data_IF_679356739275
#
_entry.id   IF_679356739275
#
_cell.length_a   1.000
_cell.length_b   1.000
_cell.length_c   1.000
_cell.angle_alpha   90.00
_cell.angle_beta   90.00
_cell.angle_gamma   90.00
#
_symmetry.space_group_name_H-M   'P 1'
#
loop_
_entity.id
_entity.type
_entity.pdbx_description
1 polymer ?
#
# COMPACT_ATOMS: atom_id res chain seq x y z
N UNK A 1 3.26 17.15 -18.81
CA UNK A 1 3.61 16.53 -17.53
C UNK A 1 4.59 15.34 -17.52
N UNK A 2 5.43 15.32 -16.66
CA UNK A 2 6.24 14.16 -16.07
C UNK A 2 5.72 13.47 -15.05
N UNK A 3 5.28 12.03 -14.99
CA UNK A 3 5.33 11.18 -14.11
C UNK A 3 6.64 10.57 -13.31
N UNK A 4 7.10 11.07 -12.42
CA UNK A 4 8.10 10.24 -11.59
C UNK A 4 8.16 8.93 -11.19
N UNK A 5 8.07 7.78 -11.39
CA UNK A 5 7.82 6.47 -10.81
C UNK A 5 6.68 5.77 -11.46
N UNK A 6 7.16 4.50 -11.57
CA UNK A 6 5.94 3.42 -12.29
C UNK A 6 5.17 2.33 -11.26
N UNK A 7 5.25 2.87 -10.13
CA UNK A 7 3.99 2.46 -9.07
C UNK A 7 2.91 2.88 -9.25
N UNK A 8 1.88 1.78 -8.54
CA UNK A 8 0.39 2.41 -8.56
C UNK A 8 0.03 3.68 -8.73
N UNK A 9 0.41 4.56 -7.82
CA UNK A 9 0.08 6.14 -7.63
C UNK A 9 0.56 6.70 -8.82
N UNK A 10 1.71 6.47 -9.17
CA UNK A 10 2.40 6.76 -10.90
C UNK A 10 1.37 6.92 -11.96
N UNK A 11 0.95 4.92 -11.92
CA UNK A 11 0.24 4.73 -13.08
C UNK A 11 -1.21 5.68 -12.81
N UNK A 12 -1.55 5.36 -12.09
CA UNK A 12 -2.96 5.82 -11.74
C UNK A 12 -3.07 7.47 -11.93
N UNK A 13 -1.90 8.12 -11.79
CA UNK A 13 -1.74 9.57 -12.40
C UNK A 13 -1.90 9.84 -13.47
N UNK A 14 -1.12 9.11 -14.12
CA UNK A 14 -0.84 8.80 -14.98
C UNK A 14 -1.97 9.00 -16.62
N UNK A 15 -2.51 7.94 -16.01
CA UNK A 15 -4.15 7.49 -16.68
C UNK A 15 -4.89 8.55 -16.99
N UNK A 16 -5.38 9.21 -15.05
CA UNK A 16 -6.24 9.90 -15.17
C UNK A 16 -6.17 11.10 -15.90
N UNK A 17 -4.58 11.70 -15.66
CA UNK A 17 -4.35 12.98 -16.05
C UNK A 17 -4.38 12.65 -17.81
N UNK A 18 -3.92 11.65 -18.71
CA UNK A 18 -3.77 11.28 -20.33
C UNK A 18 -5.56 11.58 -20.53
N UNK A 19 -6.44 10.85 -19.61
CA UNK A 19 -7.78 10.94 -19.99
C UNK A 19 -8.77 12.69 -19.68
N UNK A 20 -7.85 13.30 -18.92
CA UNK A 20 -8.19 14.72 -18.92
C UNK A 20 -7.49 15.69 -20.07
N UNK A 21 -7.05 14.35 -21.42
CA UNK A 21 -6.12 15.43 -22.04
C UNK A 21 -4.99 16.11 -22.10
N UNK A 22 -3.95 15.84 -20.63
CA UNK A 22 -3.10 16.27 -20.49
C UNK A 22 -1.81 15.08 -21.18
N UNK A 23 -0.83 15.66 -22.06
CA UNK A 23 0.80 15.01 -22.63
C UNK A 23 1.27 14.85 -21.39
N UNK A 24 1.29 13.13 -21.11
CA UNK A 24 2.32 12.39 -19.77
C UNK A 24 2.91 11.81 -20.74
N UNK A 25 3.98 11.75 -19.79
CA UNK A 25 5.59 10.80 -19.77
C UNK A 25 5.93 10.23 -18.53
N UNK A 26 5.78 8.78 -17.97
CA UNK A 26 6.37 8.46 -17.06
C UNK A 26 7.80 7.39 -17.19
N UNK A 27 8.20 8.03 -16.81
CA UNK A 27 9.57 7.61 -15.96
C UNK A 27 10.03 6.78 -14.99
N UNK A 28 10.75 5.64 -15.43
CA UNK A 28 11.15 4.59 -14.29
C UNK A 28 12.71 4.12 -14.81
N UNK A 29 13.02 3.88 -13.41
CA UNK A 29 14.28 3.43 -13.50
C UNK A 29 15.05 2.08 -13.86
N UNK A 30 13.77 0.73 -13.34
CA UNK A 30 14.18 0.01 -14.06
C UNK A 30 13.77 -0.10 -15.78
N UNK A 31 14.64 -1.08 -16.39
CA UNK A 31 14.34 -1.22 -17.59
C UNK A 31 13.67 -2.01 -18.49
N UNK A 32 12.40 -2.83 -17.28
CA UNK A 32 11.84 -3.78 -17.31
C UNK A 32 11.17 -3.09 -16.48
N UNK A 33 10.15 -2.95 -16.00
CA UNK A 33 9.14 -2.51 -14.77
C UNK A 33 8.50 -3.62 -14.35
N UNK A 34 9.21 -4.15 -13.06
CA UNK A 34 8.57 -5.22 -12.80
C UNK A 34 7.72 -4.72 -10.97
N UNK A 35 7.04 -5.52 -10.06
CA UNK A 35 5.98 -5.02 -9.01
C UNK A 35 7.44 -5.81 -8.11
N UNK A 36 7.47 -4.91 -7.28
CA UNK A 36 8.41 -5.46 -5.91
C UNK A 36 7.11 -6.25 -4.78
N UNK A 37 7.10 -7.15 -4.31
CA UNK A 37 6.86 -8.16 -3.36
C UNK A 37 5.82 -8.43 -3.25
N UNK A 38 4.97 -9.12 -2.05
CA UNK A 38 4.03 -9.78 -2.21
C UNK A 38 2.65 -9.57 -2.35
N UNK A 39 1.61 -9.68 -1.27
CA UNK A 39 0.73 -9.25 -1.24
C UNK A 39 0.33 -7.84 -0.95
N UNK A 40 -0.76 -7.13 -1.21
CA UNK A 40 -1.64 -6.00 -0.35
C UNK A 40 -3.64 -6.30 -0.34
N UNK A 41 -3.81 -4.94 0.16
CA UNK A 41 -5.49 -5.06 0.50
C UNK A 41 -5.46 -3.73 -0.76
N UNK A 42 -6.86 -3.89 -1.21
CA UNK A 42 -7.64 -3.05 -2.45
C UNK A 42 -8.53 -2.68 -1.24
N UNK A 43 -8.68 -1.47 -0.70
CA UNK A 43 -9.73 -0.96 0.06
C UNK A 43 -11.20 -0.72 -0.48
N UNK A 44 -12.50 -0.57 -0.27
CA UNK A 44 -13.38 0.30 -0.95
C UNK A 44 -12.86 1.56 -1.56
N UNK A 45 -12.52 2.36 -0.94
CA UNK A 45 -11.51 3.80 -1.05
C UNK A 45 -10.56 3.46 -1.99
N UNK A 46 -9.86 2.62 -2.56
CA UNK A 46 -9.58 2.10 -3.78
C UNK A 46 -9.99 1.67 -5.10
N UNK A 47 -10.50 1.13 -4.43
CA UNK A 47 -11.40 0.31 -5.39
C UNK A 47 -12.62 1.08 -6.17
N UNK A 48 -12.72 2.14 -5.74
CA UNK A 48 -13.79 3.31 -6.18
C UNK A 48 -13.09 4.28 -6.99
N UNK A 49 -11.43 4.55 -6.82
CA UNK A 49 -10.74 5.49 -7.86
C UNK A 49 -10.59 4.14 -9.17
N UNK A 50 -10.31 3.15 -9.16
CA UNK A 50 -10.02 1.85 -9.83
C UNK A 50 -11.16 1.53 -10.82
N UNK A 51 -12.52 1.64 -9.97
CA UNK A 51 -14.00 1.96 -10.85
C UNK A 51 -14.01 3.18 -11.92
N UNK A 52 -13.56 4.56 -11.35
CA UNK A 52 -13.42 5.03 -12.07
C UNK A 52 -12.60 5.59 -13.62
N UNK A 53 -11.72 4.55 -13.51
CA UNK A 53 -10.66 4.05 -14.25
C UNK A 53 -11.07 2.82 -15.16
N UNK A 54 -12.09 2.21 -14.64
CA UNK A 54 -12.52 1.10 -15.58
C UNK A 54 -12.09 0.21 -15.31
N UNK A 55 -11.45 -0.21 -14.11
CA UNK A 55 -10.23 -1.19 -14.24
C UNK A 55 -10.44 -2.41 -12.40
N UNK A 56 -11.65 -1.78 -12.24
CA UNK A 56 -12.46 -2.30 -10.94
C UNK A 56 -12.45 -3.72 -10.92
N UNK A 57 -13.34 -4.29 -12.46
CA UNK A 57 -13.65 -5.38 -12.95
C UNK A 57 -12.38 -6.47 -12.98
N UNK A 58 -11.40 -6.32 -14.08
CA UNK A 58 -10.09 -6.70 -14.01
C UNK A 58 -9.51 -6.80 -12.73
N UNK A 59 -9.53 -6.18 -11.94
CA UNK A 59 -8.46 -6.84 -10.42
C UNK A 59 -9.31 -7.24 -9.66
N UNK A 60 -10.98 -7.13 -9.77
CA UNK A 60 -11.87 -8.42 -8.47
C UNK A 60 -11.80 -9.74 -9.43
N UNK A 61 -11.46 -9.63 -10.75
CA UNK A 61 -11.24 -11.01 -11.02
C UNK A 61 -10.10 -11.92 -10.79
N UNK A 62 -9.09 -11.25 -10.64
CA UNK A 62 -7.90 -11.70 -10.12
C UNK A 62 -7.19 -11.55 -8.78
N UNK A 63 -7.87 -10.92 -8.05
CA UNK A 63 -8.23 -11.00 -6.35
C UNK A 63 -8.86 -12.02 -5.65
N UNK A 64 -8.57 -12.26 -4.61
CA UNK A 64 -9.73 -12.86 -3.41
C UNK A 64 -10.35 -11.74 -2.86
N UNK A 65 -11.52 -12.07 -2.62
CA UNK A 65 -12.59 -11.19 -1.67
C UNK A 65 -12.09 -12.05 -0.32
N UNK A 66 -12.29 -10.24 0.25
CA UNK A 66 -11.96 -10.30 2.09
C UNK A 66 -13.24 -9.66 2.10
N UNK A 67 -13.69 -10.89 3.52
CA UNK A 67 -15.03 -10.53 4.20
C UNK A 67 -14.71 -9.58 5.81
N UNK A 68 -13.22 -9.96 6.06
CA UNK A 68 -13.18 -10.12 7.27
C UNK A 68 -11.31 -10.14 8.00
N UNK A 69 -11.01 -9.51 8.75
CA UNK A 69 -9.86 -9.35 9.18
C UNK A 69 -10.24 -10.24 10.67
N UNK A 70 -9.42 -11.07 11.09
CA UNK A 70 -9.19 -11.58 12.23
C UNK A 70 -7.95 -12.20 12.61
N UNK A 71 -7.35 -12.30 14.05
CA UNK A 71 -6.11 -12.56 14.73
C UNK A 71 -6.70 -13.08 16.27
N UNK A 72 -5.44 -13.45 16.37
CA UNK A 72 -5.36 -14.41 17.68
C UNK A 72 -4.65 -14.35 18.85
N UNK A 73 -4.05 -14.02 19.57
CA UNK A 73 -2.90 -14.04 20.58
C UNK A 73 -3.61 -15.26 21.73
N UNK A 74 -2.46 -15.71 21.73
CA UNK A 74 -2.59 -17.01 23.11
C UNK A 74 -3.77 -17.49 23.17
N UNK A 75 -4.54 -17.93 22.16
CA UNK A 75 -6.01 -18.31 21.97
C UNK A 75 -7.13 -16.89 22.36
N UNK A 76 -7.06 -15.95 22.61
CA UNK A 76 -7.67 -14.76 22.78
C UNK A 76 -8.18 -14.09 21.14
N UNK A 77 -9.12 -14.00 21.05
CA UNK A 77 -9.51 -12.82 19.73
C UNK A 77 -9.15 -11.68 20.02
N UNK A 78 -7.81 -10.78 19.12
CA UNK A 78 -7.44 -9.35 19.40
C UNK A 78 -7.61 -8.69 18.34
N UNK A 79 -8.22 -9.17 17.39
CA UNK A 79 -8.64 -8.35 15.97
C UNK A 79 -10.07 -9.43 15.66
N UNK A 80 -10.74 -8.35 15.46
CA UNK A 80 -12.49 -9.19 14.04
C UNK A 80 -13.32 -8.16 13.55
N UNK A 81 -12.61 -7.91 12.44
CA UNK A 81 -13.09 -6.31 11.75
C UNK A 81 -13.96 -7.31 10.83
N UNK A 82 -15.17 -7.50 10.91
CA UNK A 82 -16.25 -7.77 9.23
C UNK A 82 -16.68 -6.49 8.51
N UNK A 83 -16.91 -6.37 7.69
CA UNK A 83 -16.99 -5.42 6.78
C UNK A 83 -18.74 -5.45 6.82
N UNK A 84 -19.20 -6.55 6.78
CA UNK A 84 -20.67 -6.29 7.03
C UNK A 84 -21.63 -5.55 8.55
N UNK A 85 -20.16 -5.11 9.16
CA UNK A 85 -20.67 -4.35 10.32
C UNK A 85 -20.49 -2.94 9.42
N UNK A 86 -20.86 -2.54 8.12
CA UNK A 86 -20.58 -1.44 7.74
C UNK A 86 -21.78 -0.52 6.86
N UNK A 87 -22.25 0.15 6.94
CA UNK A 87 -23.28 0.81 6.53
C UNK A 87 -24.32 0.39 5.61
N UNK A 88 -22.97 0.33 4.74
CA UNK A 88 -23.35 -0.15 3.15
C UNK A 88 -23.10 -1.95 2.92
N UNK A 89 -24.22 -2.05 2.59
CA UNK A 89 -24.19 -3.66 2.78
C UNK A 89 -23.10 -3.88 1.50
N UNK A 90 -22.66 -5.52 1.31
CA UNK A 90 -21.53 -5.89 0.15
C UNK A 90 -20.23 -4.92 -0.01
N UNK A 91 -20.02 -4.42 0.87
CA UNK A 91 -18.63 -3.60 1.10
C UNK A 91 -17.98 -4.80 1.63
N UNK A 92 -16.46 -5.33 0.89
CA UNK A 92 -15.33 -5.59 1.39
C UNK A 92 -14.32 -5.05 0.71
N UNK A 93 -12.88 -6.33 1.43
CA UNK A 93 -11.20 -5.56 0.83
C UNK A 93 -11.09 -6.79 -0.27
N UNK A 94 -10.34 -6.31 -0.83
CA UNK A 94 -9.82 -7.70 -1.65
C UNK A 94 -8.47 -7.77 -1.67
N UNK A 95 -8.31 -8.94 -1.15
CA UNK A 95 -6.46 -9.24 -1.08
C UNK A 95 -5.97 -9.23 -2.25
N UNK A 96 -4.75 -8.67 -3.03
CA UNK A 96 -4.46 -9.02 -4.34
C UNK A 96 -3.07 -9.03 -4.21
N UNK A 97 -2.21 -9.70 -5.42
CA UNK A 97 -0.80 -9.75 -5.56
C UNK A 97 -0.58 -8.57 -6.09
N UNK A 98 0.63 -7.87 -5.27
CA UNK A 98 1.34 -6.47 -6.03
C UNK A 98 1.24 -6.53 -7.34
N UNK A 99 1.84 -7.34 -8.27
CA UNK A 99 2.20 -7.73 -9.74
C UNK A 99 0.67 -8.27 -10.41
N UNK A 100 -0.54 -7.86 -9.46
CA UNK A 100 -1.68 -8.14 -10.29
C UNK A 100 -1.87 -6.53 -10.48
N UNK A 101 -2.16 -5.83 -9.02
CA UNK A 101 -2.58 -4.22 -9.39
C UNK A 101 -1.74 -3.68 -10.61
N UNK A 102 -0.04 -3.85 -10.43
CA UNK A 102 0.70 -3.20 -11.36
C UNK A 102 0.45 -3.72 -12.78
N UNK A 103 0.44 -4.87 -12.72
CA UNK A 103 -0.17 -5.34 -14.44
C UNK A 103 -1.52 -4.61 -15.22
N UNK A 104 -2.50 -4.82 -14.44
CA UNK A 104 -3.39 -3.76 -14.90
C UNK A 104 -3.24 -2.65 -15.06
N UNK A 105 -2.81 -1.60 -14.01
CA UNK A 105 -2.25 -0.48 -14.53
C UNK A 105 -1.31 0.07 -15.77
N UNK A 106 -0.46 -0.91 -15.49
CA UNK A 106 0.51 -0.81 -16.75
C UNK A 106 0.04 -0.96 -18.26
N UNK A 107 -0.77 -2.57 -18.07
CA UNK A 107 -1.73 -2.69 -19.46
C UNK A 107 -2.37 -1.62 -19.49
N UNK A 108 -3.29 -0.66 -19.04
CA UNK A 108 -3.93 0.45 -18.77
C UNK A 108 -2.89 1.13 -19.23
N UNK A 109 -2.03 1.90 -19.11
CA UNK A 109 -1.28 2.60 -19.82
C UNK A 109 -0.57 2.84 -20.63
N UNK A 110 -0.20 1.64 -21.67
CA UNK A 110 0.67 0.92 -22.41
C UNK A 110 -0.62 1.35 -23.40
N UNK A 111 -2.29 0.61 -22.80
CA UNK A 111 -3.23 0.68 -23.93
C UNK A 111 -3.58 2.05 -24.44
N UNK A 112 -3.44 3.06 -23.59
CA UNK A 112 -3.69 4.83 -23.41
C UNK A 112 -2.58 5.12 -24.69
N UNK A 113 -1.82 4.08 -24.88
CA UNK A 113 -0.37 5.22 -25.63
C UNK A 113 0.60 6.00 -24.80
N UNK A 114 0.28 6.00 -23.61
CA UNK A 114 1.36 6.76 -22.48
C UNK A 114 2.75 6.91 -22.54
N UNK A 115 3.61 7.59 -23.15
CA UNK A 115 5.14 7.29 -23.10
C UNK A 115 5.60 7.05 -21.98
N UNK A 116 6.85 5.81 -21.86
CA UNK A 116 7.04 5.04 -20.69
C UNK A 116 8.60 4.99 -20.82
N UNK A 117 9.52 6.28 -20.69
CA UNK A 117 10.81 5.91 -20.62
C UNK A 117 10.92 4.98 -19.18
N UNK A 118 12.08 4.16 -19.76
CA UNK A 118 12.76 2.80 -18.52
C UNK A 118 14.28 3.17 -18.32
N UNK A 119 14.61 2.81 -17.70
CA UNK A 119 15.72 3.28 -17.65
C UNK A 119 16.74 4.33 -17.33
N UNK A 120 15.30 5.30 -16.58
CA UNK A 120 16.05 6.56 -16.41
C UNK A 120 15.80 6.60 -14.48
N UNK A 121 16.89 6.62 -13.88
CA UNK A 121 16.94 6.82 -12.76
C UNK A 121 17.41 8.22 -12.20
N UNK A 122 16.20 8.57 -12.18
CA UNK A 122 15.87 10.23 -11.05
C UNK A 122 16.90 10.39 -9.98
N UNK A 123 17.52 11.50 -10.14
CA UNK A 123 18.29 11.92 -9.10
C UNK A 123 18.49 13.59 -8.06
N UNK A 124 17.39 14.03 -8.89
CA UNK A 124 16.91 15.52 -8.43
C UNK A 124 16.30 15.80 -9.74
N UNK A 125 15.25 17.42 -9.32
CA UNK A 125 14.32 17.90 -10.31
C UNK A 125 15.04 19.38 -10.21
N UNK A 126 14.77 20.35 -10.83
CA UNK A 126 15.32 22.04 -10.56
C UNK A 126 14.07 22.63 -11.55
N UNK A 127 13.92 23.45 -11.26
CA UNK A 127 13.28 24.49 -11.59
C UNK A 127 14.13 25.54 -12.42
N UNK A 128 13.55 25.54 -13.96
CA UNK A 128 14.00 25.84 -15.05
C UNK A 128 13.36 27.44 -15.22
N UNK A 129 13.28 28.21 -15.73
CA UNK A 129 12.95 29.70 -16.20
C UNK A 129 11.26 29.52 -16.03
N UNK A 130 10.42 30.65 -15.27
CA UNK A 130 9.16 30.63 -15.15
C UNK A 130 8.58 29.17 -14.06
N UNK A 131 7.96 28.95 -14.23
CA UNK A 131 7.06 28.41 -13.49
C UNK A 131 7.32 26.22 -14.18
N UNK A 132 8.38 26.13 -14.72
CA UNK A 132 8.51 24.75 -15.47
C UNK A 132 9.55 23.95 -14.84
N UNK A 133 9.44 22.33 -14.54
CA UNK A 133 11.12 22.17 -14.25
C UNK A 133 11.45 21.01 -15.29
N UNK A 134 12.53 20.65 -14.75
CA UNK A 134 12.58 19.41 -15.65
C UNK A 134 13.58 18.36 -14.30
N UNK A 135 13.75 16.75 -15.17
CA UNK A 135 13.89 15.81 -14.17
C UNK A 135 15.60 15.63 -14.26
N UNK A 136 16.60 15.36 -13.39
CA UNK A 136 17.91 15.17 -13.34
C UNK A 136 17.90 13.98 -13.55
N UNK A 137 19.07 13.04 -14.33
CA UNK A 137 19.73 11.41 -14.29
C UNK A 137 20.67 11.70 -13.46
N UNK A 138 20.65 9.81 -13.21
CA UNK A 138 21.84 10.03 -12.83
C UNK A 138 23.23 9.62 -13.48
N UNK A 139 22.83 9.50 -14.91
CA UNK A 139 23.67 9.57 -16.18
C UNK A 139 24.40 10.96 -16.23
N UNK A 140 23.81 12.51 -15.50
CA UNK A 140 24.01 13.51 -15.60
C UNK A 140 23.23 14.50 -16.35
N UNK A 141 22.40 13.25 -17.25
CA UNK A 141 21.59 13.97 -18.58
C UNK A 141 20.19 14.57 -17.73
N UNK A 142 19.20 15.40 -18.17
CA UNK A 142 18.51 15.97 -17.91
C UNK A 142 17.59 15.52 -19.22
N UNK A 143 15.44 15.86 -18.49
CA UNK A 143 14.82 15.57 -19.26
C UNK A 143 14.21 17.23 -19.98
N UNK A 144 13.47 16.94 -21.12
CA UNK A 144 12.65 18.23 -21.21
C UNK A 144 12.05 18.76 -19.69
N UNK A 145 11.26 19.95 -20.42
CA UNK A 145 11.01 21.10 -19.32
C UNK A 145 9.08 20.14 -19.37
N UNK A 146 8.75 20.15 -18.30
CA UNK A 146 7.35 19.83 -17.92
C UNK A 146 6.64 21.15 -17.12
N UNK A 147 5.04 21.03 -17.34
CA UNK A 147 4.49 22.16 -16.47
C UNK A 147 4.13 21.84 -15.09
N UNK A 148 4.58 20.59 -14.96
CA UNK A 148 4.28 19.93 -13.91
C UNK A 148 4.89 18.61 -13.73
N UNK A 149 5.85 18.24 -12.81
CA UNK A 149 6.29 16.88 -12.09
C UNK A 149 5.50 16.58 -11.34
N UNK A 150 5.23 14.93 -11.32
CA UNK A 150 4.43 14.07 -10.54
C UNK A 150 5.53 13.07 -9.70
N UNK A 151 5.95 13.66 -8.43
CA UNK A 151 6.86 12.68 -7.39
C UNK A 151 5.76 11.04 -7.52
N UNK A 152 5.72 10.22 -7.64
CA UNK A 152 5.33 8.50 -7.12
C UNK A 152 6.70 7.90 -7.24
N UNK A 153 7.97 8.29 -6.98
CA UNK A 153 8.95 7.60 -6.34
C UNK A 153 8.99 6.78 -5.45
N UNK A 154 8.00 7.22 -4.51
CA UNK A 154 7.79 5.78 -3.15
C UNK A 154 8.59 6.81 -2.06
N UNK A 155 8.91 5.86 -0.98
CA UNK A 155 9.50 6.37 0.60
C UNK A 155 10.81 7.41 0.13
N UNK A 156 11.46 6.78 -0.75
CA UNK A 156 12.55 7.37 -0.73
C UNK A 156 13.16 7.93 -2.02
N UNK A 157 12.11 9.41 -2.10
CA UNK A 157 12.19 9.96 -3.09
C UNK A 157 13.84 10.83 -3.38
N UNK A 158 14.26 10.88 -4.07
CA UNK A 158 15.61 11.83 -4.33
C UNK A 158 14.39 12.83 -4.43
N UNK A 159 13.50 13.57 -4.73
CA UNK A 159 12.50 14.67 -4.99
C UNK A 159 12.07 15.75 -4.12
N UNK A 160 12.31 15.03 -2.68
CA UNK A 160 11.95 15.78 -1.25
C UNK A 160 13.40 15.35 -0.25
N UNK A 161 13.51 16.35 0.37
CA UNK A 161 14.41 16.34 1.54
C UNK A 161 13.91 15.25 2.57
N UNK A 162 15.00 14.26 3.28
CA UNK A 162 14.84 13.25 4.01
C UNK A 162 13.63 13.60 5.14
N UNK A 163 13.00 13.03 5.12
CA UNK A 163 12.13 13.52 6.66
C UNK A 163 11.26 11.93 6.82
N UNK A 164 10.65 11.77 8.38
CA UNK A 164 9.91 10.69 8.74
C UNK A 164 11.22 9.54 9.46
N UNK A 165 10.66 8.80 9.84
CA UNK A 165 11.79 8.05 10.69
C UNK A 165 11.42 6.48 10.16
N UNK A 166 12.16 5.25 9.69
CA UNK A 166 12.46 3.96 9.64
C UNK A 166 11.62 3.88 10.68
N UNK A 167 11.10 2.47 10.98
CA UNK A 167 11.09 1.41 11.78
C UNK A 167 12.15 0.68 12.16
N UNK A 168 11.65 0.00 13.45
CA UNK A 168 12.74 -1.16 14.09
C UNK A 168 11.91 -2.67 13.53
N UNK A 169 11.19 -2.53 13.40
CA UNK A 169 10.37 -3.93 12.82
C UNK A 169 9.92 -3.76 11.19
N UNK A 170 10.06 -4.51 10.36
CA UNK A 170 9.29 -5.08 9.40
C UNK A 170 8.82 -6.61 9.05
N UNK A 171 8.72 -7.15 7.77
CA UNK A 171 8.10 -8.24 7.39
C UNK A 171 8.62 -9.01 6.85
N UNK A 172 8.68 -10.19 6.71
CA UNK A 172 9.28 -11.29 5.85
C UNK A 172 7.76 -11.58 4.81
N UNK A 173 7.92 -11.59 3.79
CA UNK A 173 6.94 -12.05 2.89
C UNK A 173 6.59 -12.95 1.80
N UNK A 174 6.38 -13.98 1.89
CA UNK A 174 6.47 -15.06 0.57
C UNK A 174 4.82 -15.01 -0.13
N UNK A 175 4.95 -15.18 -1.64
CA UNK A 175 3.31 -15.60 -2.72
C UNK A 175 3.57 -16.68 -2.52
N UNK A 176 2.55 -17.73 -1.90
CA UNK A 176 2.36 -19.12 -1.49
C UNK A 176 1.34 -19.55 -2.36
N UNK A 177 1.45 -21.19 -3.22
CA UNK A 177 -0.02 -21.58 -3.34
C UNK A 177 -1.02 -21.70 -2.37
N UNK A 178 -2.07 -21.38 -2.49
CA UNK A 178 -3.30 -21.63 -1.41
C UNK A 178 -3.36 -23.04 -1.01
N UNK A 179 -3.13 -23.21 0.25
CA UNK A 179 -3.43 -24.12 1.14
C UNK A 179 -4.67 -24.31 1.90
N UNK A 180 -5.71 -25.54 2.14
CA UNK A 180 -6.64 -25.71 2.93
C UNK A 180 -6.09 -25.54 4.36
N UNK A 181 -7.70 -25.08 5.29
CA UNK A 181 -7.24 -24.80 6.66
C UNK A 181 -6.93 -23.43 7.01
N UNK A 182 -7.31 -22.53 5.98
CA UNK A 182 -7.62 -20.83 5.90
C UNK A 182 -8.55 -20.58 5.58
N UNK A 183 -9.24 -19.70 5.73
CA UNK A 183 -10.32 -19.15 5.32
C UNK A 183 -10.22 -18.08 3.91
N UNK A 184 -11.27 -18.39 3.30
CA UNK A 184 -11.12 -18.26 1.64
C UNK A 184 -11.54 -16.88 1.16
N UNK A 185 -11.99 -16.10 2.54
CA UNK A 185 -11.84 -14.74 2.39
C UNK A 185 -12.47 -13.77 3.28
N UNK A 186 -10.81 -14.21 4.17
CA UNK A 186 -9.99 -13.95 5.74
C UNK A 186 -8.53 -13.33 5.33
N UNK A 187 -8.27 -12.08 6.06
CA UNK A 187 -7.17 -11.73 6.49
C UNK A 187 -6.81 -12.19 8.04
N UNK A 188 -6.00 -13.84 7.71
CA UNK A 188 -6.18 -14.36 9.25
C UNK A 188 -4.43 -13.75 9.81
N UNK A 189 -4.47 -13.75 11.02
CA UNK A 189 -3.44 -13.28 12.13
C UNK A 189 -3.55 -14.14 13.31
N UNK A 190 -1.98 -14.36 13.22
CA UNK A 190 -1.26 -14.90 15.03
C UNK A 190 -0.40 -14.28 15.35
N UNK A 191 -0.41 -14.03 16.90
CA UNK A 191 0.40 -12.97 17.02
C UNK A 191 0.97 -13.49 18.67
N UNK A 192 2.27 -13.78 18.80
CA UNK A 192 2.81 -13.33 20.26
C UNK A 192 3.45 -12.58 21.06
N UNK A 193 2.95 -11.14 21.95
CA UNK A 193 2.54 -10.29 22.17
C UNK A 193 2.44 -8.95 20.69
N UNK A 194 3.49 -8.68 21.00
CA UNK A 194 3.15 -7.26 19.62
C UNK A 194 4.69 -7.54 18.62
N UNK A 195 5.93 -8.49 19.35
CA UNK A 195 6.87 -8.64 18.52
C UNK A 195 6.91 -9.64 17.54
N UNK A 196 6.16 -10.68 17.61
CA UNK A 196 6.04 -11.53 16.75
C UNK A 196 4.50 -11.70 16.10
N UNK A 197 4.36 -11.91 15.04
CA UNK A 197 2.70 -11.85 13.95
C UNK A 197 3.33 -12.65 12.94
N UNK A 198 2.23 -13.75 12.57
CA UNK A 198 2.75 -13.99 11.35
C UNK A 198 0.73 -14.03 10.61
N UNK A 199 0.69 -13.89 9.12
CA UNK A 199 -0.39 -14.00 8.93
C UNK A 199 -0.31 -14.63 7.19
N UNK A 200 -1.44 -14.69 6.98
CA UNK A 200 -1.89 -15.36 6.28
C UNK A 200 -3.41 -14.54 5.35
N UNK A 201 -3.08 -14.28 3.62
CA UNK A 201 -3.93 -13.25 2.88
C UNK A 201 -3.61 -13.72 1.41
N UNK A 202 -5.52 -14.15 1.59
CA UNK A 202 -5.50 -14.59 0.49
C UNK A 202 -5.67 -13.57 -0.66
N UNK A 203 -4.95 -13.65 -1.63
CA UNK A 203 -4.65 -12.61 -2.71
C UNK A 203 -4.84 -13.02 -4.47
N UNK A 204 -5.70 -13.97 -4.33
CA UNK A 204 -6.12 -14.63 -5.71
C UNK A 204 -5.10 -15.16 -7.15
N UNK A 205 -5.22 -15.04 -8.03
CA UNK A 205 -4.40 -15.50 -9.13
C UNK A 205 -3.61 -14.31 -9.72
N UNK A 206 -2.62 -14.28 -9.54
CA UNK A 206 -1.45 -13.46 -9.97
C UNK A 206 -0.78 -13.73 -11.41
N UNK A 207 -0.55 -12.79 -11.91
CA UNK A 207 -0.14 -12.90 -13.95
C UNK A 207 0.80 -14.19 -13.84
N UNK A 208 0.59 -14.93 -14.56
CA UNK A 208 1.38 -16.44 -14.58
C UNK A 208 0.89 -17.71 -13.52
N UNK A 209 0.20 -17.34 -12.40
CA UNK A 209 -0.26 -18.56 -12.04
C UNK A 209 -0.92 -19.17 -12.58
N UNK A 210 -0.90 -20.05 -12.20
CA UNK A 210 -2.34 -21.22 -12.81
C UNK A 210 -3.25 -21.62 -11.09
N UNK A 211 -2.65 -21.65 -10.72
CA UNK A 211 -3.60 -21.67 -9.01
C UNK A 211 -3.83 -20.53 -7.96
N UNK A 212 -4.44 -20.26 -7.34
CA UNK A 212 -4.76 -19.46 -5.83
C UNK A 212 -3.73 -19.53 -5.24
N UNK A 213 -3.28 -18.07 -4.96
CA UNK A 213 -2.06 -18.08 -4.10
C UNK A 213 -2.52 -17.06 -2.33
N UNK A 214 -1.75 -17.34 -1.73
CA UNK A 214 -2.01 -16.66 -0.63
C UNK A 214 -0.30 -15.88 -0.18
N UNK A 215 -0.26 -14.69 0.16
CA UNK A 215 0.36 -13.72 1.46
C UNK A 215 0.90 -14.21 2.71
N UNK A 216 1.79 -15.01 2.62
CA UNK A 216 2.42 -15.39 3.90
C UNK A 216 3.15 -13.78 4.27
N UNK A 217 3.17 -13.70 5.73
CA UNK A 217 4.27 -12.50 6.26
C UNK A 217 4.03 -12.98 7.40
N UNK A 218 5.39 -12.67 7.68
CA UNK A 218 6.26 -12.83 9.30
C UNK A 218 6.97 -11.61 10.19
N UNK A 219 6.22 -10.92 11.04
CA UNK A 219 7.17 -9.71 11.39
C UNK A 219 8.32 -10.19 12.18
N UNK A 220 9.70 -9.63 11.54
CA UNK A 220 10.25 -9.25 12.01
C UNK A 220 11.39 -8.17 12.54
N UNK A 221 12.25 -7.66 13.42
CA UNK A 221 13.26 -6.95 13.98
C UNK A 221 14.10 -6.42 12.86
N UNK A 222 14.21 -5.18 12.01
CA UNK A 222 15.24 -5.24 10.86
C UNK A 222 17.01 -5.60 11.54
N UNK A 223 17.22 -5.19 12.77
CA UNK A 223 18.46 -5.19 13.28
C UNK A 223 18.57 -7.19 13.29
N UNK A 224 17.46 -7.93 12.99
CA UNK A 224 17.72 -9.47 13.34
C UNK A 224 17.91 -10.35 11.93
N UNK A 225 17.41 -9.54 10.94
CA UNK A 225 17.39 -9.78 9.64
C UNK A 225 19.07 -10.89 9.17
N UNK A 226 19.99 -10.51 9.61
CA UNK A 226 21.27 -10.82 9.47
C UNK A 226 21.40 -12.37 10.11
N UNK A 227 20.79 -12.38 11.22
CA UNK A 227 21.20 -13.49 12.62
C UNK A 227 19.63 -14.61 11.81
N UNK A 228 18.52 -13.82 11.44
CA UNK A 228 17.27 -15.02 10.86
C UNK A 228 18.22 -15.66 9.53
N UNK A 229 19.12 -14.99 8.64
CA UNK A 229 19.44 -15.51 7.59
C UNK A 229 20.78 -16.52 8.30
N UNK A 230 21.29 -16.50 9.07
CA UNK A 230 22.78 -17.33 9.28
C UNK A 230 22.10 -18.51 10.43
N UNK A 231 20.70 -18.37 11.05
CA UNK A 231 20.56 -19.22 11.87
C UNK A 231 19.57 -20.52 10.76
N UNK A 232 18.95 -19.91 9.65
CA UNK A 232 18.76 -21.14 8.66
C UNK A 232 17.38 -21.22 8.19
N UNK A 233 16.24 -21.55 7.51
CA UNK A 233 14.89 -21.58 7.16
C UNK A 233 14.30 -22.72 8.42
N UNK A 234 15.08 -24.01 8.53
CA UNK A 234 14.49 -24.29 9.23
C UNK A 234 14.10 -23.91 11.27
N UNK A 235 14.89 -23.40 11.71
CA UNK A 235 15.04 -23.12 13.10
C UNK A 235 13.91 -22.12 13.11
N UNK A 236 13.81 -21.21 11.85
CA UNK A 236 12.51 -20.36 11.31
C UNK A 236 11.01 -20.86 11.08
N UNK A 237 11.49 -21.77 10.22
CA UNK A 237 9.99 -22.26 10.31
C UNK A 237 9.52 -23.26 11.16
N UNK A 238 10.26 -23.54 12.48
CA UNK A 238 9.78 -24.47 13.72
C UNK A 238 9.25 -23.39 14.43
N UNK A 239 9.50 -21.95 14.40
CA UNK A 239 9.02 -20.69 15.64
C UNK A 239 7.89 -20.50 15.27
N UNK A 240 7.31 -20.22 13.37
CA UNK A 240 6.40 -20.14 12.57
C UNK A 240 5.63 -21.20 13.22
N UNK A 241 5.88 -22.80 13.07
CA UNK A 241 5.00 -23.55 13.36
C UNK A 241 4.35 -23.34 15.18
N UNK A 242 5.28 -23.40 15.98
CA UNK A 242 4.77 -23.00 17.00
C UNK A 242 3.89 -21.85 17.52
N UNK A 243 4.01 -21.02 16.48
CA UNK A 243 3.11 -19.94 16.57
C UNK A 243 1.68 -20.60 15.67
N UNK A 244 2.10 -21.14 15.36
CA UNK A 244 0.90 -21.48 14.05
C UNK A 244 1.14 -23.13 13.36
N UNK A 245 0.63 -24.01 13.74
CA UNK A 245 0.67 -24.78 13.23
C UNK A 245 0.21 -25.53 12.00
N UNK A 246 -0.88 -25.05 11.78
CA UNK A 246 -1.94 -25.26 9.96
C UNK A 246 -0.66 -23.90 8.97
N UNK A 247 0.22 -23.46 9.21
CA UNK A 247 0.85 -23.13 8.43
C UNK A 247 1.80 -24.19 7.92
N UNK A 248 2.19 -25.28 8.96
CA UNK A 248 2.82 -26.10 8.03
C UNK A 248 3.10 -26.30 6.57
N UNK A 249 2.12 -26.66 5.47
CA UNK A 249 1.86 -26.66 4.34
C UNK A 249 2.11 -25.77 3.49
N UNK A 250 1.89 -24.22 4.41
CA UNK A 250 2.58 -23.05 3.55
C UNK A 250 3.95 -23.12 3.52
N UNK A 251 4.45 -23.48 5.02
CA UNK A 251 5.76 -23.61 4.62
C UNK A 251 6.77 -24.22 3.88
N UNK A 252 6.31 -25.42 3.95
CA UNK A 252 6.95 -26.75 3.07
C UNK A 252 7.05 -26.13 1.88
N UNK A 253 6.43 -25.20 1.29
CA UNK A 253 6.41 -24.23 0.03
C UNK A 253 8.15 -23.32 -0.23
N UNK A 254 8.60 -23.86 1.00
CA UNK A 254 9.72 -22.25 1.08
C UNK A 254 10.86 -22.97 1.19
N UNK A 255 11.63 -23.04 0.15
CA UNK A 255 13.06 -24.09 0.13
C UNK A 255 14.11 -23.33 0.37
N UNK A 256 13.92 -21.95 0.05
CA UNK A 256 15.19 -20.84 -0.61
C UNK A 256 14.52 -19.90 0.43
N UNK A 257 15.81 -19.04 1.21
CA UNK A 257 15.70 -17.15 2.15
C UNK A 257 15.15 -16.82 1.11
N UNK A 258 15.40 -16.36 -0.26
CA UNK A 258 14.76 -15.58 -1.59
C UNK A 258 13.58 -15.76 -1.71
N UNK A 259 13.37 -16.56 -1.56
CA UNK A 259 11.48 -16.61 -1.54
C UNK A 259 10.89 -15.71 -0.48
N UNK A 260 11.68 -15.12 0.20
CA UNK A 260 11.29 -14.54 1.62
C UNK A 260 11.79 -12.77 1.51
N UNK A 261 10.61 -12.11 0.70
CA UNK A 261 11.06 -10.51 0.71
C UNK A 261 10.91 -9.78 2.20
N UNK A 262 12.39 -9.23 2.26
CA UNK A 262 12.11 -8.09 3.92
C UNK A 262 11.62 -7.01 3.35
N UNK A 263 10.35 -6.77 4.18
CA UNK A 263 9.91 -5.20 3.62
C UNK A 263 10.01 -4.85 4.80
N UNK A 264 11.06 -3.26 5.09
CA UNK A 264 11.40 -2.49 5.56
C UNK A 264 10.45 -1.12 5.78
N UNK A 265 9.87 -0.85 6.98
CA UNK A 265 8.63 -0.26 7.00
C UNK A 265 9.25 1.56 7.18
N UNK A 266 8.81 2.49 6.77
CA UNK A 266 8.47 3.83 7.56
C UNK A 266 7.37 4.73 7.56
N UNK A 267 7.59 5.33 8.79
CA UNK A 267 6.63 6.31 8.39
C UNK A 267 7.20 8.18 8.14
N UNK A 268 6.62 8.34 7.10
CA UNK A 268 7.17 9.69 6.76
C UNK A 268 5.73 10.72 6.60
N UNK A 269 5.56 11.74 6.63
CA UNK A 269 4.70 12.66 6.30
C UNK A 269 5.52 13.71 5.92
N UNK A 270 5.61 14.30 4.20
CA UNK A 270 5.94 14.96 3.83
C UNK A 270 5.39 16.90 4.01
N UNK A 271 5.50 17.74 5.03
CA UNK A 271 5.14 18.74 5.16
C UNK A 271 4.54 19.94 4.43
N UNK A 272 5.12 19.56 3.38
CA UNK A 272 4.77 20.44 2.32
C UNK A 272 4.89 19.28 0.53
N UNK A 273 3.70 18.47 0.56
CA UNK A 273 3.98 17.89 -0.28
C UNK A 273 3.98 18.59 -2.10
N UNK A 274 3.52 19.49 -1.82
CA UNK A 274 3.78 20.42 -3.18
C UNK A 274 4.57 21.99 -3.14
N UNK A 275 5.05 22.41 -4.57
CA UNK A 275 5.72 23.54 -4.57
C UNK A 275 5.75 23.79 -6.00
N UNK A 276 6.82 24.56 -6.92
CA UNK A 276 6.22 24.90 -7.98
C UNK A 276 6.13 24.11 -9.02
N UNK A 277 5.26 23.36 -9.75
CA UNK A 277 5.34 22.44 -11.20
C UNK A 277 5.90 21.49 -10.24
N UNK A 278 5.95 21.00 -9.23
CA UNK A 278 5.84 19.72 -8.38
C UNK A 278 5.19 19.23 -7.35
N UNK A 279 4.75 18.05 -7.14
CA UNK A 279 3.98 17.29 -6.18
C UNK A 279 4.50 15.98 -6.02
N UNK A 280 4.36 15.65 -4.88
CA UNK A 280 4.77 13.74 -4.19
C UNK A 280 2.92 13.49 -4.12
N UNK A 281 3.11 12.42 -4.72
CA UNK A 281 1.85 11.73 -4.12
C UNK A 281 2.33 10.25 -3.81
N UNK A 282 1.41 9.47 -2.70
CA UNK A 282 1.69 8.23 -2.29
C UNK A 282 2.56 7.81 -1.33
N UNK A 283 3.21 7.22 -1.55
CA UNK A 283 4.64 6.75 -0.97
C UNK A 283 5.90 8.01 -0.60
N UNK A 284 5.85 8.56 -1.33
CA UNK A 284 6.73 9.95 -1.31
C UNK A 284 6.29 11.20 -1.19
N UNK A 285 4.44 11.73 -0.54
CA UNK A 285 4.22 12.58 -0.12
C UNK A 285 4.27 11.34 1.87
N UNK A 286 3.53 10.42 1.68
CA UNK A 286 3.06 9.59 2.93
C UNK A 286 3.15 7.97 3.09
N UNK A 287 4.37 7.81 3.98
CA UNK A 287 4.55 6.46 4.15
C UNK A 287 4.13 6.14 5.13
N UNK A 288 3.43 4.71 5.27
CA UNK A 288 3.25 4.05 6.88
C UNK A 288 3.49 2.81 7.04
N UNK A 289 3.89 2.41 8.27
CA UNK A 289 3.41 1.02 8.39
C UNK A 289 2.12 0.06 7.73
N UNK A 290 1.81 -0.85 7.31
CA UNK A 290 1.16 -1.96 6.67
C UNK A 290 -0.05 -2.36 7.46
N UNK A 291 -0.09 -1.37 9.20
CA UNK A 291 -1.15 -1.79 10.05
C UNK A 291 -2.75 -1.90 9.78
N UNK A 292 -2.81 -0.51 8.92
CA UNK A 292 -3.98 0.05 8.01
C UNK A 292 -4.72 -0.67 7.07
N UNK A 293 -3.68 -1.26 6.23
CA UNK A 293 -3.50 -1.53 4.74
C UNK A 293 -4.30 -0.35 3.91
N UNK A 294 -3.61 0.51 4.03
CA UNK A 294 -3.98 1.87 3.18
C UNK A 294 -3.42 2.17 2.54
N UNK A 295 -1.83 1.88 2.43
CA UNK A 295 -0.81 2.73 1.06
C UNK A 295 -1.18 2.77 0.07
N UNK A 296 -1.73 1.85 -0.58
CA UNK A 296 -1.80 1.88 -2.12
C UNK A 296 -3.34 2.28 -2.37
N UNK A 297 -4.04 2.10 -1.33
CA UNK A 297 -5.33 2.76 -1.23
C UNK A 297 -5.30 4.66 -1.10
N UNK A 298 -4.45 4.84 -0.12
CA UNK A 298 -4.06 6.38 -0.49
C UNK A 298 -3.02 6.64 -1.82
N UNK A 299 -2.60 6.33 -2.13
CA UNK A 299 -2.25 6.47 -3.42
C UNK A 299 -3.07 6.66 -4.67
N UNK A 300 -3.89 5.95 -4.60
CA UNK A 300 -4.77 5.73 -5.86
C UNK A 300 -5.85 7.40 -5.78
N UNK A 301 -6.04 7.56 -4.58
CA UNK A 301 -7.31 8.77 -4.36
C UNK A 301 -5.76 9.99 -3.74
N UNK A 302 -5.05 9.85 -4.08
CA UNK A 302 -3.83 11.30 -4.18
C UNK A 302 -3.98 11.61 -5.77
N UNK A 303 -4.14 10.37 -6.58
CA UNK A 303 -4.01 10.63 -8.18
C UNK A 303 -5.06 10.89 -8.59
N UNK A 304 -6.36 10.14 -8.12
CA UNK A 304 -7.42 10.96 -8.47
C UNK A 304 -7.63 12.45 -7.91
N UNK A 305 -7.31 12.72 -6.93
CA UNK A 305 -7.22 14.36 -6.28
C UNK A 305 -6.52 15.36 -6.99
N UNK A 306 -5.65 14.93 -7.55
CA UNK A 306 -4.52 15.84 -8.51
C UNK A 306 -4.97 16.07 -9.89
N UNK A 307 -5.88 14.93 -10.24
CA UNK A 307 -6.57 15.30 -11.71
C UNK A 307 -7.88 16.06 -11.08
N UNK A 308 -8.63 15.81 -10.25
CA UNK A 308 -9.90 16.75 -9.97
C UNK A 308 -9.09 18.59 -9.51
N UNK A 309 -8.14 18.47 -9.25
CA UNK A 309 -7.18 20.20 -8.91
C UNK A 309 -7.25 20.19 -10.15
N UNK A 310 -6.27 19.82 -11.26
CA UNK A 310 -6.07 20.32 -12.63
C UNK A 310 -7.56 20.17 -13.65
N UNK A 311 -8.34 20.24 -13.18
CA UNK A 311 -9.51 20.28 -13.87
C UNK A 311 -10.25 22.01 -13.98
N UNK A 312 -9.81 22.33 -12.34
CA UNK A 312 -10.83 23.02 -12.00
C UNK A 312 -9.84 24.83 -11.80
N UNK A 313 -7.95 24.14 -11.79
CA UNK A 313 -7.67 25.49 -12.04
C UNK A 313 -6.39 25.61 -12.70
N UNK A 314 -5.30 26.33 -12.79
CA UNK A 314 -4.46 26.43 -13.30
C UNK A 314 -3.30 25.32 -12.44
N UNK A 315 -1.76 25.58 -12.54
CA UNK A 315 -1.16 23.88 -11.71
C UNK A 315 -0.98 24.26 -10.51
N UNK A 316 -0.81 25.78 -10.35
CA UNK A 316 -0.47 26.70 -9.26
C UNK A 316 -1.36 26.52 -8.01
N UNK A 317 -2.76 26.77 -8.40
CA UNK A 317 -3.72 26.53 -7.47
C UNK A 317 -4.47 25.42 -7.79
N UNK A 318 -3.96 24.27 -8.74
CA UNK A 318 -4.46 23.40 -8.90
C UNK A 318 -3.58 22.03 -7.81
N UNK A 319 -2.54 22.38 -7.60
CA UNK A 319 -1.63 21.72 -6.75
C UNK A 319 -2.14 21.71 -5.11
N UNK A 320 -2.31 22.83 -4.87
CA UNK A 320 -3.09 23.67 -3.56
C UNK A 320 -4.52 23.31 -2.83
N UNK A 321 -5.01 22.80 -4.48
CA UNK A 321 -6.42 21.93 -4.20
C UNK A 321 -6.43 20.41 -3.98
N UNK A 322 -5.71 19.90 -4.35
CA UNK A 322 -5.31 18.61 -4.80
C UNK A 322 -4.77 17.98 -2.75
N UNK A 323 -3.86 19.00 -2.55
CA UNK A 323 -3.24 18.59 -1.59
C UNK A 323 -4.19 19.01 -0.15
N UNK A 324 -5.03 20.14 -0.60
CA UNK A 324 -6.33 20.52 0.64
C UNK A 324 -7.01 19.40 0.42
N UNK A 325 -7.83 18.60 -0.42
CA UNK A 325 -8.23 17.58 -0.59
C UNK A 325 -8.13 16.20 0.31
N UNK A 326 -6.99 16.19 0.15
CA UNK A 326 -6.31 15.21 0.85
C UNK A 326 -5.83 15.13 2.54
N UNK A 327 -5.05 16.48 2.46
CA UNK A 327 -4.24 16.95 3.63
C UNK A 327 -5.39 16.21 4.78
N UNK A 328 -6.39 16.34 5.20
CA UNK A 328 -6.89 15.87 6.64
C UNK A 328 -7.01 14.18 6.30
N UNK A 329 -7.09 13.64 5.41
CA UNK A 329 -7.24 11.79 5.80
C UNK A 329 -5.81 11.87 5.51
N UNK A 330 -4.98 12.34 4.79
CA UNK A 330 -3.56 11.47 5.60
C UNK A 330 -3.14 11.98 6.69
N UNK A 331 -3.07 12.92 6.95
CA UNK A 331 -3.10 13.03 8.89
C UNK A 331 -3.55 12.21 9.64
N UNK A 332 -5.04 11.93 9.23
CA UNK A 332 -5.65 11.02 10.05
C UNK A 332 -5.18 9.95 10.16
N UNK A 333 -5.25 9.50 8.68
CA UNK A 333 -4.21 7.93 8.41
C UNK A 333 -2.74 8.08 9.39
N UNK A 334 -2.33 8.96 9.52
CA UNK A 334 -0.81 8.69 9.70
C UNK A 334 -0.78 8.30 10.92
N UNK A 335 -1.92 9.13 11.37
CA UNK A 335 -1.58 9.17 13.07
C UNK A 335 -2.77 8.04 13.57
N UNK A 336 -3.70 7.55 13.14
CA UNK A 336 -3.87 6.56 13.12
C UNK A 336 -2.96 5.02 13.41
N UNK A 337 -2.02 5.22 12.18
CA UNK A 337 -1.09 3.95 11.68
C UNK A 337 -0.01 4.28 13.00
N UNK A 338 0.22 5.48 13.66
CA UNK A 338 1.24 5.41 13.93
C UNK A 338 0.76 5.05 15.44
N UNK A 339 -0.39 5.41 16.37
CA UNK A 339 -0.87 4.60 16.98
C UNK A 339 -0.92 3.22 17.02
N UNK A 340 -1.37 2.83 15.76
CA UNK A 340 -1.95 1.31 16.14
C UNK A 340 -0.57 0.74 15.81
N UNK A 341 0.73 1.14 15.24
CA UNK A 341 1.76 0.23 14.87
C UNK A 341 2.54 -0.25 16.73
N UNK A 342 2.54 0.25 17.69
CA UNK A 342 2.83 -0.14 18.77
C UNK A 342 2.41 -1.22 19.17
N UNK A 343 1.05 -1.55 19.24
CA UNK A 343 0.23 -2.19 19.83
C UNK A 343 0.66 -3.58 19.33
N UNK A 344 0.65 -3.49 17.87
CA UNK A 344 0.76 -5.04 16.82
C UNK A 344 1.88 -5.68 16.01
N UNK A 345 2.97 -4.17 17.02
CA UNK A 345 4.28 -4.42 16.24
C UNK A 345 5.54 -3.50 17.45
N UNK A 346 6.17 -4.09 17.95
CA UNK A 346 6.69 -3.25 19.04
C UNK A 346 7.35 -4.56 19.68
N UNK A 347 8.37 -4.18 20.59
CA UNK A 347 9.07 -4.84 22.40
C UNK A 347 8.26 -4.42 23.05
N UNK A 348 7.07 -3.45 23.43
CA UNK A 348 6.47 -3.43 24.49
C UNK A 348 5.78 -4.96 25.04
N UNK A 349 5.71 -5.08 26.25
CA UNK A 349 4.84 -6.17 27.21
C UNK A 349 4.02 -5.86 27.40
N UNK A 350 3.27 -4.11 27.85
CA UNK A 350 2.12 -3.55 28.49
C UNK A 350 1.31 -3.26 26.83
N UNK A 351 1.67 -2.72 26.13
CA UNK A 351 0.29 -2.76 25.06
C UNK A 351 -0.05 -4.29 24.43
N UNK A 352 0.83 -5.32 23.64
CA UNK A 352 -0.25 -6.39 24.03
C UNK A 352 -1.53 -6.80 24.63
N UNK A 353 -0.52 -6.55 26.45
CA UNK A 353 -1.59 -7.28 27.21
C UNK A 353 -2.23 -6.30 27.01
N UNK A 354 -2.77 -4.97 27.20
CA UNK A 354 -4.15 -4.30 27.00
C UNK A 354 -4.40 -4.40 25.84
N UNK A 355 -3.96 -4.68 24.63
CA UNK A 355 -4.62 -5.51 23.55
C UNK A 355 -5.55 -6.74 24.00
N UNK A 356 -4.92 -7.48 24.48
CA UNK A 356 -5.64 -8.55 24.42
C UNK A 356 -6.46 -9.09 25.35
N UNK A 357 -6.25 -7.67 26.25
CA UNK A 357 -7.39 -7.46 27.57
C UNK A 357 -8.40 -7.03 27.67
N UNK A 358 -8.75 -5.93 27.06
CA UNK A 358 -9.20 -4.87 26.66
C UNK A 358 -9.93 -4.32 25.53
N UNK A 359 -9.11 -4.29 24.76
CA UNK A 359 -9.32 -3.56 23.30
C UNK A 359 -9.65 -5.25 22.31
N UNK A 360 -9.07 -6.01 22.30
CA UNK A 360 -9.89 -7.53 21.34
C UNK A 360 -11.20 -7.56 22.26
N UNK A 361 -11.45 -7.70 23.11
CA UNK A 361 -13.04 -8.46 23.82
C UNK A 361 -13.87 -7.31 23.04
N UNK A 362 -13.66 -5.75 23.06
CA UNK A 362 -14.15 -4.70 22.71
C UNK A 362 -14.84 -4.89 21.31
N UNK A 363 -13.69 -5.72 20.52
CA UNK A 363 -13.64 -5.59 18.83
C UNK A 363 -14.62 -5.86 18.79
N UNK A 364 -15.13 -6.87 18.59
CA UNK A 364 -16.44 -7.67 18.20
C UNK A 364 -17.58 -7.11 18.88
N UNK A 365 -18.13 -5.96 19.00
CA UNK A 365 -19.44 -5.09 20.21
C UNK A 365 -18.83 -3.82 19.01
N UNK A 366 -20.50 -3.29 18.98
CA UNK A 366 -20.91 -2.31 18.60
C UNK A 366 -20.93 -1.01 19.97
N UNK A 367 -20.10 -0.01 19.29
CA UNK A 367 -19.68 0.78 18.07
C UNK A 367 -18.35 0.21 17.78
N UNK A 368 -17.61 -0.43 18.61
CA UNK A 368 -15.87 -0.71 18.26
C UNK A 368 -15.44 -1.22 17.38
N UNK A 369 -16.73 -2.31 16.80
CA UNK A 369 -16.40 -2.92 15.56
C UNK A 369 -17.15 -2.39 14.35
N UNK A 370 -17.74 -1.16 14.03
CA UNK A 370 -17.99 -0.59 13.13
C UNK A 370 -17.33 0.39 12.80
N UNK A 371 -16.75 1.39 13.83
CA UNK A 371 -15.53 2.15 14.09
C UNK A 371 -14.29 1.46 13.14
N UNK A 372 -14.09 0.33 13.66
CA UNK A 372 -12.77 -0.38 13.07
C UNK A 372 -13.18 -0.88 11.84
N UNK A 373 -13.89 -0.95 11.37
CA UNK A 373 -14.93 -1.89 9.60
C UNK A 373 -14.18 -0.66 8.81
N UNK A 374 -14.83 0.92 9.79
CA UNK A 374 -14.35 1.81 9.08
C UNK A 374 -13.44 2.32 8.43
N UNK A 375 -12.65 2.38 9.77
CA UNK A 375 -11.30 2.24 9.85
C UNK A 375 -10.24 1.64 8.76
N UNK A 376 -10.41 0.07 9.17
CA UNK A 376 -9.65 -0.65 7.54
C UNK A 376 -10.40 -0.22 6.46
N UNK A 377 -11.49 -0.11 6.38
CA UNK A 377 -11.81 0.00 4.66
C UNK A 377 -11.62 1.31 3.99
N UNK A 378 -10.98 2.69 5.28
CA UNK A 378 -10.70 3.91 4.40
C UNK A 378 -11.32 4.84 4.58
N UNK A 379 -12.54 4.51 5.21
CA UNK A 379 -14.07 5.60 4.98
C UNK A 379 -13.92 6.53 5.87
N UNK A 380 -13.20 6.21 7.23
CA UNK A 380 -12.93 7.47 8.34
C UNK A 380 -12.88 8.70 7.75
N UNK A 381 -13.49 9.71 8.10
CA UNK A 381 -13.22 11.06 7.86
C UNK A 381 -13.72 10.99 6.08
N UNK A 382 -14.82 10.68 5.58
CA UNK A 382 -15.32 10.72 4.47
C UNK A 382 -14.69 11.24 3.21
N UNK A 383 -13.76 10.21 3.20
CA UNK A 383 -12.90 10.72 1.79
C UNK A 383 -13.50 10.62 0.46
N UNK A 384 -14.35 10.29 0.06
CA UNK A 384 -14.71 10.10 -1.09
C UNK A 384 -15.64 10.85 -1.65
N UNK A 385 -16.34 11.50 -0.99
CA UNK A 385 -17.28 13.05 -0.94
C UNK A 385 -16.76 13.77 -1.56
N UNK A 386 -15.62 14.28 -1.08
CA UNK A 386 -14.92 15.76 -1.23
C UNK A 386 -13.72 15.18 -3.04
N UNK A 387 -14.25 13.61 -3.54
CA UNK A 387 -13.46 13.37 -4.20
C UNK A 387 -14.17 13.09 -5.26
N UNK A 388 -15.58 13.77 -5.35
CA UNK A 388 -17.00 13.09 -6.33
C UNK A 388 -16.71 11.74 -6.50
N UNK A 389 -16.38 10.17 -5.54
CA UNK A 389 -16.18 9.41 -5.43
C UNK A 389 -17.70 8.58 -5.07
N UNK A 390 -18.22 7.30 -5.41
CA UNK A 390 -18.72 6.84 -5.04
C UNK A 390 -18.49 5.24 -4.40
N UNK A 391 -19.12 4.21 -3.61
CA UNK A 391 -18.55 2.76 -3.46
C UNK A 391 -19.64 2.39 -3.93
N UNK A 392 -20.28 2.30 -4.94
CA UNK A 392 -21.04 1.84 -6.09
C UNK A 392 -20.44 1.42 -7.11
#
# INVERSE_FOLDING_TARGET
MAVAGCGPAGLAAALLLARDGHRVTVFERFEAPAPIGSGLMIQPTGLAVLRGLGLAEALIARSARIARLFGTANGRIVLDVGYDTLAQPGLCGFGVHRATLFAILHEAVVAAGIPLETGRVIVGSELVSGDRRRLTFADGRSSERFDLIVDALGTRTPLAPPCGRTLHYGALWASLRRVEGFAPDALEQRYRRASTMAGVLPIGRPPGAELEQAAFFWSIRADRIAHWRAAGLDAWKDGVRELWPATAPLLDQIDDPGQLTFARYAHRTLPRPAETALIHIGDAWHSASPQLGQGANMALLDAHALAIGLRAADVGAALAAAVALRRRHVRLYQSLTALFTPVYQSDSRVLPFVRDRLVGPLSGHWPANRIQAAMVSGLIGRPLAPLALTLA
#
